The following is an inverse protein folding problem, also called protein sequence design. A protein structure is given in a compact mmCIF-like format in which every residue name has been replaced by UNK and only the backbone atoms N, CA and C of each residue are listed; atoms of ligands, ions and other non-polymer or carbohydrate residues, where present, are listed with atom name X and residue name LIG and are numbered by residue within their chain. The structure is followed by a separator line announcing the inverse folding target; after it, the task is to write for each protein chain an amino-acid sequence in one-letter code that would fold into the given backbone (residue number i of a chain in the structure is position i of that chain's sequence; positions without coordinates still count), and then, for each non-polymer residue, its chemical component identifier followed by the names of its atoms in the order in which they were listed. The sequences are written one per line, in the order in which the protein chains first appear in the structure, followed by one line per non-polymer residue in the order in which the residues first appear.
data_IF_992405021479
#
_entry.id   IF_992405021479
#
_cell.length_a   1.000
_cell.length_b   1.000
_cell.length_c   1.000
_cell.angle_alpha   90.00
_cell.angle_beta   90.00
_cell.angle_gamma   90.00
#
_symmetry.space_group_name_H-M   'P 1'
#
loop_
_entity.id
_entity.type
_entity.pdbx_description
1 polymer ?
#
# COMPACT_ATOMS: atom_id res chain seq x y z
N UNK A 1 4.50 -11.54 1.47
CA UNK A 1 3.31 -11.93 0.73
C UNK A 1 3.57 -12.54 -0.80
N UNK A 2 3.21 -13.42 -1.22
CA UNK A 2 3.13 -14.07 -2.59
C UNK A 2 1.81 -13.72 -3.34
N UNK A 3 1.53 -14.19 -4.42
CA UNK A 3 0.30 -14.31 -4.98
C UNK A 3 0.32 -15.55 -5.58
N UNK A 4 -1.42 -16.02 -5.13
CA UNK A 4 -1.77 -17.16 -6.10
C UNK A 4 -1.14 -17.63 -7.19
N UNK A 5 -0.42 -19.10 -7.46
CA UNK A 5 -0.41 -19.27 -8.26
C UNK A 5 1.19 -18.90 -8.74
N UNK A 6 1.77 -17.96 -8.24
CA UNK A 6 3.10 -17.47 -8.21
C UNK A 6 4.07 -17.80 -6.59
N UNK A 7 4.12 -18.65 -5.94
CA UNK A 7 3.93 -19.33 -4.75
C UNK A 7 5.29 -19.73 -4.64
N UNK A 8 6.22 -19.37 -5.43
CA UNK A 8 7.84 -20.59 -5.33
C UNK A 8 8.73 -20.47 -4.06
N UNK A 9 8.33 -19.37 -3.40
CA UNK A 9 9.38 -19.05 -1.83
C UNK A 9 8.37 -19.75 -1.24
N UNK A 10 7.36 -19.74 -1.50
CA UNK A 10 6.55 -20.31 0.02
C UNK A 10 6.38 -22.22 0.21
N UNK A 11 6.54 -22.26 -1.43
CA UNK A 11 6.60 -23.93 -1.62
C UNK A 11 7.70 -24.42 -1.32
N UNK A 12 9.13 -23.61 -1.69
CA UNK A 12 10.67 -23.77 -1.21
C UNK A 12 11.00 -24.06 0.15
N UNK A 13 10.85 -23.32 1.03
CA UNK A 13 10.71 -22.86 2.59
C UNK A 13 10.05 -24.60 2.87
N UNK A 14 9.33 -24.58 2.57
CA UNK A 14 8.38 -25.87 2.87
C UNK A 14 9.27 -27.34 2.10
N UNK A 15 10.43 -26.67 1.64
CA UNK A 15 11.31 -28.36 0.59
C UNK A 15 10.92 -28.46 -0.76
N UNK A 16 9.75 -28.04 -1.42
CA UNK A 16 9.04 -28.10 -2.73
C UNK A 16 10.00 -26.55 -3.52
N UNK A 17 11.24 -27.21 -3.90
CA UNK A 17 12.14 -26.24 -4.85
C UNK A 17 12.07 -26.40 -6.71
N UNK A 18 10.66 -27.03 -6.60
CA UNK A 18 10.77 -27.56 -8.27
C UNK A 18 10.48 -26.04 -8.63
N UNK A 19 10.76 -25.98 -9.97
CA UNK A 19 10.32 -24.94 -11.08
C UNK A 19 8.70 -24.30 -11.18
N UNK A 20 8.17 -23.51 -11.02
CA UNK A 20 6.79 -23.54 -10.81
C UNK A 20 6.46 -22.82 -12.54
N UNK A 21 5.49 -22.59 -12.76
CA UNK A 21 4.83 -22.39 -13.87
C UNK A 21 3.89 -20.73 -13.57
N UNK A 22 4.63 -19.62 -13.47
CA UNK A 22 4.08 -18.38 -13.08
C UNK A 22 2.48 -17.88 -13.68
N UNK A 23 1.33 -18.13 -13.12
CA UNK A 23 0.43 -17.09 -14.38
C UNK A 23 0.50 -15.83 -14.24
N UNK A 24 -0.90 -15.07 -15.17
CA UNK A 24 -0.84 -13.93 -15.11
C UNK A 24 -1.39 -13.01 -14.39
N UNK A 25 -0.44 -12.49 -13.15
CA UNK A 25 -0.23 -11.21 -11.87
C UNK A 25 -0.30 -9.90 -12.20
N UNK A 26 -0.75 -9.14 -11.43
CA UNK A 26 -0.72 -7.83 -11.96
C UNK A 26 0.78 -7.15 -10.74
N UNK A 27 1.45 -8.60 -9.86
CA UNK A 27 2.54 -8.29 -9.39
C UNK A 27 3.09 -8.70 -10.40
N UNK A 28 3.59 -8.60 -11.32
CA UNK A 28 4.92 -8.87 -11.86
C UNK A 28 6.47 -8.76 -11.28
N UNK A 29 6.95 -8.16 -10.45
CA UNK A 29 8.07 -8.28 -9.73
C UNK A 29 8.22 -9.17 -8.86
N UNK A 30 7.10 -9.66 -8.66
CA UNK A 30 7.13 -11.14 -7.70
C UNK A 30 7.32 -12.40 -8.68
N UNK A 31 6.96 -12.54 -10.20
CA UNK A 31 7.19 -13.78 -10.68
C UNK A 31 8.81 -14.33 -10.99
N UNK A 32 9.01 -15.12 -9.83
CA UNK A 32 9.91 -15.78 -10.09
C UNK A 32 9.70 -17.52 -9.76
N UNK A 33 10.24 -17.94 -10.70
CA UNK A 33 9.99 -19.53 -10.87
C UNK A 33 11.03 -20.24 -9.80
N UNK A 34 12.07 -20.21 -9.68
CA UNK A 34 12.55 -20.25 -8.51
C UNK A 34 13.22 -19.47 -7.80
N UNK A 35 12.78 -19.61 -6.64
CA UNK A 35 13.63 -18.93 -5.84
C UNK A 35 15.72 -19.02 -5.61
N UNK A 36 16.31 -17.95 -5.47
CA UNK A 36 17.79 -18.10 -4.98
C UNK A 36 17.66 -18.77 -3.85
N UNK A 37 19.04 -19.87 -4.01
CA UNK A 37 19.47 -20.53 -3.09
C UNK A 37 19.57 -19.65 -1.62
N UNK A 38 20.56 -18.35 -1.72
CA UNK A 38 20.70 -17.69 -0.40
C UNK A 38 19.37 -17.19 0.28
N UNK A 39 18.31 -16.45 -0.70
CA UNK A 39 17.51 -15.93 -0.24
C UNK A 39 16.54 -16.67 0.29
N UNK A 40 16.05 -17.93 -0.32
CA UNK A 40 15.60 -19.33 0.30
C UNK A 40 15.83 -19.92 1.59
N UNK A 41 17.58 -19.57 1.96
CA UNK A 41 17.70 -19.85 3.10
C UNK A 41 17.91 -18.92 4.07
N UNK A 42 17.46 -17.46 3.98
CA UNK A 42 17.11 -16.64 4.90
C UNK A 42 15.72 -16.25 4.81
N UNK A 43 14.96 -16.98 3.70
CA UNK A 43 13.46 -16.65 3.96
C UNK A 43 13.08 -17.87 5.15
N UNK A 44 13.22 -18.87 5.09
CA UNK A 44 13.31 -20.43 6.13
C UNK A 44 13.83 -20.04 7.25
N UNK A 45 14.47 -18.85 7.77
CA UNK A 45 15.47 -18.88 8.75
C UNK A 45 14.81 -17.56 9.91
N UNK A 46 14.06 -16.85 8.90
CA UNK A 46 13.77 -15.50 9.01
C UNK A 46 12.59 -15.16 9.21
N UNK A 47 11.86 -15.66 8.63
CA UNK A 47 9.88 -15.38 8.05
C UNK A 47 9.47 -16.69 8.81
N UNK A 48 8.54 -15.89 9.70
CA UNK A 48 7.21 -16.40 10.53
C UNK A 48 6.64 -17.63 9.88
N UNK A 49 6.27 -16.60 8.57
CA UNK A 49 5.09 -17.42 8.14
C UNK A 49 5.22 -16.13 6.66
N UNK A 50 4.17 -16.85 5.65
CA UNK A 50 4.38 -16.67 3.55
C UNK A 50 2.93 -16.42 3.23
N UNK A 51 2.20 -15.56 3.41
CA UNK A 51 0.40 -15.07 3.11
C UNK A 51 0.62 -15.05 1.79
N UNK A 52 -0.67 -16.17 0.97
CA UNK A 52 -0.43 -16.42 -0.57
C UNK A 52 -1.65 -14.95 -0.37
N UNK A 53 -1.76 -14.01 -1.64
CA UNK A 53 -2.73 -13.48 -1.45
C UNK A 53 -3.56 -13.79 -2.79
N UNK A 54 -4.77 -13.56 -2.80
CA UNK A 54 -5.38 -13.72 -4.42
C UNK A 54 -5.67 -12.65 -5.27
N UNK A 55 -5.32 -12.74 -6.91
CA UNK A 55 -4.93 -11.76 -7.14
C UNK A 55 -6.64 -10.59 -7.09
N UNK A 56 -8.04 -10.69 -6.92
CA UNK A 56 -9.18 -10.19 -6.95
C UNK A 56 -8.67 -9.05 -5.48
N UNK A 57 -8.05 -10.08 -4.42
CA UNK A 57 -7.41 -9.03 -2.93
C UNK A 57 -6.25 -7.96 -3.58
N UNK A 58 -5.53 -8.59 -4.28
CA UNK A 58 -4.58 -7.17 -4.81
C UNK A 58 -5.25 -6.43 -5.84
N UNK A 59 -5.79 -7.08 -6.40
CA UNK A 59 -6.28 -5.64 -7.44
C UNK A 59 -7.81 -4.35 -7.10
N UNK A 60 -8.19 -5.22 -5.64
CA UNK A 60 -9.18 -4.04 -4.64
C UNK A 60 -8.31 -3.23 -3.52
N UNK A 61 -7.05 -4.08 -3.14
CA UNK A 61 -5.82 -3.35 -2.61
C UNK A 61 -5.23 -2.15 -3.54
N UNK A 62 -4.80 -2.11 -4.60
CA UNK A 62 -4.26 -1.13 -5.55
C UNK A 62 -5.47 -0.38 -5.53
N UNK A 63 -6.88 -0.40 -6.09
CA UNK A 63 -7.52 0.35 -5.87
C UNK A 63 -7.93 1.27 -4.76
N UNK A 64 -7.98 0.35 -3.48
CA UNK A 64 -8.19 1.59 -2.55
C UNK A 64 -7.00 2.40 -1.90
N UNK A 65 -5.60 1.48 -2.49
CA UNK A 65 -4.65 2.71 -2.22
C UNK A 65 -4.67 4.36 -3.20
N UNK A 66 -4.92 3.82 -4.27
CA UNK A 66 -5.24 5.16 -5.52
C UNK A 66 -6.20 6.30 -4.61
N UNK A 67 -7.48 5.40 -4.52
CA UNK A 67 -8.65 6.10 -4.81
C UNK A 67 -9.17 6.41 -2.78
N UNK A 68 -8.45 5.70 -2.17
CA UNK A 68 -8.66 6.18 -0.60
C UNK A 68 -7.65 6.81 0.06
N UNK A 69 -6.11 6.36 -0.12
CA UNK A 69 -5.06 6.89 0.45
C UNK A 69 -4.72 8.06 -0.65
N UNK A 70 -4.60 7.94 -2.03
CA UNK A 70 -3.53 8.74 -2.90
C UNK A 70 -2.37 8.11 -3.20
N UNK A 71 -2.25 6.93 -3.20
CA UNK A 71 -1.06 5.98 -3.15
C UNK A 71 -1.29 5.38 -4.51
N UNK A 72 -0.18 5.50 -5.37
CA UNK A 72 0.19 4.93 -6.66
C UNK A 72 1.35 3.92 -5.96
N UNK A 73 0.62 2.81 -6.45
CA UNK A 73 1.69 1.39 -5.98
C UNK A 73 1.45 0.50 -7.26
N UNK A 74 2.25 -0.18 -7.77
CA UNK A 74 2.76 -1.25 -8.32
C UNK A 74 2.38 -2.35 -7.37
N UNK A 75 1.77 -3.38 -8.11
CA UNK A 75 1.00 -4.98 -7.73
C UNK A 75 1.91 -5.56 -6.75
N UNK A 76 3.56 -5.87 -7.14
CA UNK A 76 4.58 -6.37 -6.26
C UNK A 76 4.00 -5.35 -4.80
N UNK A 77 4.59 -4.41 -5.23
CA UNK A 77 4.72 -3.47 -4.04
C UNK A 77 3.63 -3.07 -2.97
N UNK A 78 2.15 -3.76 -3.44
CA UNK A 78 0.95 -3.27 -2.89
C UNK A 78 0.69 -4.82 -2.38
N UNK A 79 1.55 -6.07 -2.11
CA UNK A 79 1.05 -7.18 -2.23
C UNK A 79 1.22 -7.35 -0.35
N UNK A 80 1.84 -6.59 0.84
CA UNK A 80 2.20 -6.68 1.91
C UNK A 80 0.68 -6.12 2.70
N UNK A 81 0.30 -4.98 2.08
CA UNK A 81 -0.96 -4.31 2.49
C UNK A 81 -1.99 -5.48 2.15
N UNK A 82 -1.98 -5.87 1.00
CA UNK A 82 -3.46 -6.99 0.41
C UNK A 82 -3.24 -7.85 1.71
N UNK A 83 -1.90 -8.63 1.77
CA UNK A 83 -1.83 -9.82 3.11
C UNK A 83 -2.40 -9.11 4.04
N UNK A 84 -2.01 -8.17 5.02
CA UNK A 84 -2.15 -7.81 5.88
C UNK A 84 -3.63 -7.51 6.40
N UNK A 85 -4.60 -7.67 5.82
CA UNK A 85 -5.86 -8.35 6.32
C UNK A 85 -5.85 -9.71 6.79
N UNK A 86 -4.99 -10.89 6.56
CA UNK A 86 -5.02 -12.23 6.90
C UNK A 86 -4.02 -12.06 8.42
N UNK A 87 -3.17 -10.88 8.55
CA UNK A 87 -2.14 -11.53 9.48
C UNK A 87 -3.41 -10.98 10.78
N UNK A 88 -2.93 -11.68 11.85
CA UNK A 88 -3.26 -11.48 13.43
C UNK A 88 -2.65 -9.85 13.78
N UNK A 89 -3.65 -9.54 14.89
CA UNK A 89 -2.26 -8.70 15.71
C UNK A 89 -3.33 -6.92 15.56
N UNK A 90 -3.40 -6.05 16.60
CA UNK A 90 -3.85 -4.70 16.85
C UNK A 90 -3.37 -3.84 16.11
N UNK A 91 -1.57 -4.03 16.11
CA UNK A 91 -1.12 -2.79 15.48
C UNK A 91 -0.16 -3.35 14.27
N UNK A 92 0.10 -3.01 13.05
CA UNK A 92 0.65 -3.86 11.66
C UNK A 92 1.09 -2.96 11.16
N UNK A 93 2.05 -2.85 10.67
CA UNK A 93 3.24 -2.44 9.32
C UNK A 93 3.34 -2.97 8.13
N UNK A 94 2.79 -2.66 6.84
CA UNK A 94 2.57 -3.36 5.99
C UNK A 94 4.19 -1.81 4.87
N UNK A 95 4.86 -3.14 4.23
CA UNK A 95 5.78 -1.80 3.26
C UNK A 95 4.83 -1.66 2.43
N UNK A 96 4.54 -0.62 1.57
CA UNK A 96 3.97 -0.44 0.22
C UNK A 96 5.49 -0.19 -0.49
N UNK A 97 5.98 -0.88 -1.74
CA UNK A 97 7.05 -0.68 -2.43
C UNK A 97 6.82 -0.56 -3.99
N UNK A 98 7.53 0.11 -4.37
CA UNK A 98 7.62 0.63 -6.06
C UNK A 98 5.99 1.25 -6.86
N UNK A 99 6.49 1.98 -7.42
CA UNK A 99 5.04 2.38 -8.01
C UNK A 99 4.98 2.58 -9.81
N UNK A 100 5.91 1.46 -9.99
CA UNK A 100 6.01 1.80 -11.59
C UNK A 100 5.65 1.06 -11.93
N UNK A 101 3.80 1.70 -12.33
CA UNK A 101 2.24 1.28 -12.47
C UNK A 101 2.17 1.28 -13.98
N UNK A 102 1.96 0.53 -14.81
CA UNK A 102 1.83 0.66 -16.26
C UNK A 102 0.13 1.45 -16.14
N UNK A 103 -0.16 2.85 -16.99
CA UNK A 103 -0.99 3.99 -16.80
C UNK A 103 -2.10 2.87 -17.54
N UNK A 104 -1.77 2.31 -18.01
CA UNK A 104 -2.97 1.42 -18.84
C UNK A 104 -3.70 0.24 -17.94
N UNK A 105 -2.93 -0.35 -17.67
CA UNK A 105 -3.27 -0.87 -16.24
C UNK A 105 -3.72 -0.68 -15.09
N UNK A 106 -3.31 0.47 -14.67
CA UNK A 106 -4.22 1.35 -13.64
C UNK A 106 -5.46 2.30 -14.24
N UNK A 107 -5.53 2.66 -15.44
CA UNK A 107 -6.67 3.14 -15.92
C UNK A 107 -7.61 2.10 -15.83
N UNK A 108 -7.55 0.73 -16.39
CA UNK A 108 -8.21 -0.29 -15.93
C UNK A 108 -8.71 -0.69 -15.16
N UNK A 109 -7.91 -0.68 -14.18
CA UNK A 109 -8.22 -0.92 -13.05
C UNK A 109 -9.27 0.09 -11.98
N UNK A 110 -9.26 0.95 -12.17
CA UNK A 110 -9.90 2.15 -12.17
C UNK A 110 -11.08 2.68 -12.64
N UNK A 111 -10.90 1.82 -13.96
CA UNK A 111 -12.43 1.93 -14.42
C UNK A 111 -13.54 0.51 -14.51
N UNK A 112 -13.28 -0.31 -13.87
CA UNK A 112 -13.62 -1.73 -12.99
C UNK A 112 -14.42 -1.31 -11.34
N UNK A 113 -14.36 -0.12 -10.90
CA UNK A 113 -14.64 -0.03 -9.68
C UNK A 113 -16.28 0.69 -9.80
N UNK A 114 -17.03 0.12 -9.80
CA UNK A 114 -18.35 0.71 -9.41
C UNK A 114 -17.97 1.82 -8.51
N UNK A 115 -18.60 2.97 -8.47
CA UNK A 115 -18.46 4.46 -7.43
C UNK A 115 -19.22 3.61 -6.53
N UNK A 116 -18.10 3.57 -5.47
CA UNK A 116 -18.91 3.21 -4.19
C UNK A 116 -19.79 5.07 -3.26
N UNK A 117 -20.61 4.29 -2.90
CA UNK A 117 -21.09 5.63 -2.34
C UNK A 117 -20.17 6.23 -1.07
N UNK A 118 -19.97 7.89 -1.14
CA UNK A 118 -18.84 8.28 -0.32
C UNK A 118 -19.01 8.38 0.86
N UNK A 119 -17.86 7.00 1.40
CA UNK A 119 -17.99 7.41 2.98
C UNK A 119 -18.14 8.41 3.97
N UNK A 120 -18.98 7.93 4.67
CA UNK A 120 -19.63 9.05 5.45
C UNK A 120 -18.17 9.62 6.29
N UNK A 121 -17.91 11.09 6.27
CA UNK A 121 -16.96 11.09 6.96
C UNK A 121 -16.63 10.10 8.72
N UNK A 122 -15.51 10.00 8.69
CA UNK A 122 -15.21 9.23 9.99
C UNK A 122 -15.63 10.31 11.30
N UNK A 123 -16.49 10.27 11.95
CA UNK A 123 -16.39 11.31 13.10
C UNK A 123 -15.21 10.97 14.09
N UNK A 124 -14.13 11.19 13.88
CA UNK A 124 -12.79 11.17 14.78
C UNK A 124 -12.39 12.69 14.94
N UNK A 125 -12.63 12.71 15.94
CA UNK A 125 -12.01 14.12 16.72
C UNK A 125 -12.85 15.32 16.70
N UNK A 126 -13.77 15.99 16.05
CA UNK A 126 -14.37 16.85 16.18
C UNK A 126 -15.07 16.88 17.80
N UNK A 127 -15.57 16.15 18.03
CA UNK A 127 -15.73 16.46 19.67
C UNK A 127 -13.86 16.78 20.72
N UNK A 128 -13.09 15.79 20.15
CA UNK A 128 -12.02 16.53 21.23
C UNK A 128 -11.59 17.42 21.18
N UNK A 129 -11.51 18.41 19.91
CA UNK A 129 -11.05 19.34 19.15
C UNK A 129 -11.86 20.12 19.98
N UNK A 130 -13.38 20.54 20.42
CA UNK A 130 -14.23 21.43 20.77
C UNK A 130 -13.70 21.57 22.38
N UNK A 131 -13.36 20.23 23.65
CA UNK A 131 -13.23 19.89 24.53
C UNK A 131 -11.79 20.68 24.99
N UNK A 132 -10.38 21.02 23.86
CA UNK A 132 -9.65 21.39 24.35
C UNK A 132 -9.09 23.27 23.71
N UNK A 133 -9.85 23.40 23.23
CA UNK A 133 -10.32 24.87 23.33
C UNK A 133 -11.00 25.78 24.46
N UNK A 134 -10.29 25.84 25.09
CA UNK A 134 -10.81 27.41 26.76
C UNK A 134 -11.44 28.04 26.21
N UNK A 135 -12.56 28.07 26.85
CA UNK A 135 -13.51 29.37 26.16
C UNK A 135 -13.20 30.45 26.42
N UNK A 136 -11.87 31.01 26.55
CA UNK A 136 -10.93 32.46 26.76
C UNK A 136 -9.75 32.53 26.28
N UNK A 137 -9.15 32.19 25.15
CA UNK A 137 -8.78 32.93 24.11
C UNK A 137 -9.24 34.83 23.52
N UNK A 138 -8.65 35.59 23.78
CA UNK A 138 -8.84 36.82 23.13
C UNK A 138 -8.46 36.59 21.54
N UNK A 139 -10.13 36.83 20.90
CA UNK A 139 -9.85 37.24 19.16
C UNK A 139 -8.70 38.06 18.83
N UNK A 140 -8.25 37.19 17.89
CA UNK A 140 -6.99 37.92 17.44
C UNK A 140 -7.89 39.56 16.73
N UNK A 141 -7.41 40.81 16.76
CA UNK A 141 -7.46 41.91 16.33
C UNK A 141 -7.11 41.45 14.47
N UNK A 142 -8.41 42.51 13.85
CA UNK A 142 -8.79 42.09 12.88
C UNK A 142 -7.78 42.82 11.64
N UNK A 143 -6.80 43.04 12.10
CA UNK A 143 -5.64 44.48 11.28
C UNK A 143 -4.15 43.97 11.35
N UNK A 144 -3.91 42.80 11.43
CA UNK A 144 -2.65 42.03 10.95
C UNK A 144 -2.51 41.05 9.76
N UNK A 145 -2.24 41.37 9.10
CA UNK A 145 -2.13 40.69 7.27
C UNK A 145 -0.07 39.79 7.82
N UNK A 146 -0.09 38.94 8.30
CA UNK A 146 1.24 38.43 7.92
C UNK A 146 1.61 38.61 6.26
N UNK A 147 2.60 39.39 6.36
CA UNK A 147 3.19 39.10 5.13
C UNK A 147 4.03 38.04 4.51
N UNK A 148 3.46 36.82 4.00
CA UNK A 148 3.81 35.42 3.64
C UNK A 148 4.88 35.89 2.56
N UNK A 149 6.68 35.58 2.11
CA UNK A 149 7.05 35.59 1.49
C UNK A 149 7.49 34.38 1.63
N UNK A 150 6.84 34.42 0.13
CA UNK A 150 7.22 33.04 -0.65
C UNK A 150 8.98 32.59 -0.65
N UNK A 151 9.28 31.59 -0.65
CA UNK A 151 10.69 31.57 -0.72
C UNK A 151 10.81 30.93 -2.08
N UNK A 152 11.92 31.85 -2.85
CA UNK A 152 12.12 31.69 -4.46
C UNK A 152 12.50 29.94 -4.65
N UNK A 153 11.59 29.42 -5.27
CA UNK A 153 11.80 28.01 -5.86
C UNK A 153 13.38 28.71 -7.19
N UNK A 154 14.49 27.95 -6.63
CA UNK A 154 15.58 27.47 -7.41
C UNK A 154 14.79 26.27 -8.29
N UNK A 155 15.22 27.04 -9.59
CA UNK A 155 14.91 26.04 -10.44
C UNK A 155 16.32 24.83 -10.43
N UNK A 156 16.77 23.88 -10.35
CA UNK A 156 17.75 22.92 -10.89
C UNK A 156 17.50 21.96 -11.70
N UNK A 157 17.18 21.93 -12.89
CA UNK A 157 17.55 21.13 -14.01
C UNK A 157 18.26 20.16 -13.80
N UNK A 158 17.76 18.65 -13.78
CA UNK A 158 18.70 17.38 -14.16
C UNK A 158 17.52 16.84 -14.67
#
# INVERSE_FOLDING_TARGET
AQVEGVDSMARAIKGDVREIAPVATLADGVKVKIPGFLTRRLCASLLDDVVIVREAELRETLVRLALEEHVIAEGAGALALAAGRRVAGKRKCAVVSGGNIDATVLSTLLSEVRPSPPRKPRRRNAERLRSRVAPNAPRPSRNEHPNIIAPAVEETLW
#
